data_IF_205523874260
#
_entry.id   IF_205523874260
#
_cell.length_a   1.000
_cell.length_b   1.000
_cell.length_c   1.000
_cell.angle_alpha   90.00
_cell.angle_beta   90.00
_cell.angle_gamma   90.00
#
_symmetry.space_group_name_H-M   'P 1'
#
loop_
_entity.id
_entity.type
_entity.pdbx_description
1 polymer ?
#
# COMPACT_ATOMS: atom_id res chain seq x y z
N UNK A 1 -13.41 -18.33 19.96
CA UNK A 1 -12.32 -18.98 21.01
C UNK A 1 -11.66 -19.46 20.07
N UNK A 2 -10.30 -20.31 19.91
CA UNK A 2 -9.60 -21.37 19.52
C UNK A 2 -8.90 -22.16 20.48
N UNK A 3 -9.38 -23.70 20.53
CA UNK A 3 -8.73 -23.96 21.65
C UNK A 3 -7.97 -24.65 21.47
N UNK A 4 -6.30 -23.66 21.53
CA UNK A 4 -5.55 -24.26 21.19
C UNK A 4 -4.66 -23.13 21.87
N UNK A 5 -3.06 -23.73 22.88
CA UNK A 5 -2.22 -22.98 23.42
C UNK A 5 -1.38 -22.30 22.48
N UNK A 6 -0.86 -21.52 23.55
CA UNK A 6 0.92 -20.81 22.21
C UNK A 6 1.72 -21.98 21.54
N UNK A 7 2.21 -23.07 22.54
CA UNK A 7 2.48 -24.14 21.68
C UNK A 7 2.08 -24.76 20.83
N UNK A 8 0.55 -25.26 20.85
CA UNK A 8 -0.10 -25.78 19.83
C UNK A 8 0.26 -24.98 18.69
N UNK A 9 -0.23 -23.51 18.63
CA UNK A 9 -0.40 -22.75 17.67
C UNK A 9 0.99 -22.83 17.23
N UNK A 10 2.08 -22.72 17.69
CA UNK A 10 3.33 -22.55 17.55
C UNK A 10 3.74 -24.04 16.48
N UNK A 11 3.40 -25.31 17.15
CA UNK A 11 3.87 -26.22 16.26
C UNK A 11 3.30 -26.35 15.11
N UNK A 12 2.03 -26.13 14.73
CA UNK A 12 1.12 -26.02 13.66
C UNK A 12 1.66 -24.70 12.76
N UNK A 13 1.77 -23.70 12.79
CA UNK A 13 2.21 -22.62 12.38
C UNK A 13 4.08 -23.16 12.00
N UNK A 14 4.82 -24.32 12.58
CA UNK A 14 6.13 -24.48 12.27
C UNK A 14 5.88 -25.92 10.90
N UNK A 15 4.73 -26.76 10.97
CA UNK A 15 4.52 -27.59 10.22
C UNK A 15 4.24 -27.22 9.06
N UNK A 16 3.75 -25.89 9.00
CA UNK A 16 2.93 -25.57 7.82
C UNK A 16 4.03 -25.08 7.15
N UNK A 17 4.94 -24.16 7.47
CA UNK A 17 6.04 -23.50 7.43
C UNK A 17 6.99 -24.44 6.52
N UNK A 18 7.61 -25.71 6.96
CA UNK A 18 7.98 -26.89 6.92
C UNK A 18 7.62 -27.41 5.89
N UNK A 19 6.03 -27.52 5.63
CA UNK A 19 5.56 -28.52 4.48
C UNK A 19 5.49 -27.38 3.05
N UNK A 20 5.02 -25.97 3.28
CA UNK A 20 5.73 -24.69 2.39
C UNK A 20 6.78 -24.95 1.70
N UNK A 21 8.08 -25.15 2.71
CA UNK A 21 9.16 -25.08 2.09
C UNK A 21 9.41 -23.82 2.94
N UNK A 22 8.89 -22.65 3.51
CA UNK A 22 9.02 -21.47 3.67
C UNK A 22 9.80 -21.42 4.96
N UNK A 23 10.42 -20.30 5.09
CA UNK A 23 11.22 -19.98 6.78
C UNK A 23 10.25 -19.24 7.19
N UNK A 24 10.13 -19.80 9.18
CA UNK A 24 9.58 -19.53 9.90
C UNK A 24 10.46 -19.03 10.82
N UNK A 25 10.47 -18.10 12.37
CA UNK A 25 9.38 -17.33 12.54
C UNK A 25 9.71 -16.00 11.65
N UNK A 26 10.99 -15.50 10.84
CA UNK A 26 11.22 -14.39 10.33
C UNK A 26 11.17 -14.74 8.49
N UNK A 27 10.54 -14.12 8.19
CA UNK A 27 10.37 -13.69 6.69
C UNK A 27 11.03 -12.55 6.35
N UNK A 28 12.14 -12.19 5.00
CA UNK A 28 12.59 -11.54 4.61
C UNK A 28 11.48 -10.56 3.91
N UNK A 29 11.10 -9.35 4.04
CA UNK A 29 10.04 -8.65 3.17
C UNK A 29 11.08 -8.39 2.12
N UNK A 30 10.60 -8.80 1.02
CA UNK A 30 11.52 -8.70 -0.19
C UNK A 30 11.46 -6.98 -0.46
N UNK A 31 10.64 -6.29 -0.45
CA UNK A 31 10.50 -5.06 -0.64
C UNK A 31 11.65 -3.99 0.12
N UNK A 32 11.61 -4.36 1.50
CA UNK A 32 12.50 -3.76 2.52
C UNK A 32 13.66 -3.90 2.14
N UNK A 33 14.41 -4.68 0.94
CA UNK A 33 15.76 -5.41 0.91
C UNK A 33 16.77 -3.96 0.50
N UNK A 34 17.89 -3.53 0.32
CA UNK A 34 18.48 -2.37 -0.15
C UNK A 34 18.88 -2.78 -1.77
N UNK A 35 19.07 -3.81 -2.12
CA UNK A 35 19.55 -4.40 -3.67
C UNK A 35 18.03 -4.38 -3.75
N UNK A 36 17.13 -4.50 -3.67
CA UNK A 36 15.72 -4.13 -4.29
C UNK A 36 15.42 -2.98 -4.65
N UNK A 37 15.73 -2.28 -3.88
CA UNK A 37 15.40 -0.44 -3.78
C UNK A 37 15.91 0.01 -4.15
N UNK A 38 17.67 -0.17 -4.65
CA UNK A 38 18.70 0.46 -5.16
C UNK A 38 18.12 0.26 -6.85
N UNK A 39 17.97 -1.20 -6.81
CA UNK A 39 17.19 -1.67 -8.41
C UNK A 39 16.19 -1.01 -8.74
N UNK A 40 15.02 -1.07 -7.66
CA UNK A 40 14.03 -0.17 -8.48
C UNK A 40 13.69 1.47 -8.26
N UNK A 41 14.94 2.06 -7.63
CA UNK A 41 15.29 2.93 -8.16
C UNK A 41 16.15 3.76 -8.77
N UNK A 42 16.97 2.75 -9.56
CA UNK A 42 17.62 2.94 -10.96
C UNK A 42 16.73 2.70 -12.18
N UNK A 43 15.54 1.86 -12.43
CA UNK A 43 14.98 1.80 -12.82
C UNK A 43 13.89 2.61 -13.35
N UNK A 44 13.48 3.45 -12.12
CA UNK A 44 12.75 5.01 -12.24
C UNK A 44 13.44 6.04 -12.56
N UNK A 45 14.27 6.41 -12.49
CA UNK A 45 15.20 7.83 -12.91
C UNK A 45 15.50 6.97 -14.32
N UNK A 46 15.76 6.02 -14.52
CA UNK A 46 16.16 5.86 -16.32
C UNK A 46 14.61 5.98 -16.82
N UNK A 47 13.67 5.29 -16.55
CA UNK A 47 12.25 5.71 -17.10
C UNK A 47 11.47 7.09 -16.56
N UNK A 48 12.04 7.84 -15.48
CA UNK A 48 11.60 9.48 -15.34
C UNK A 48 12.60 9.82 -15.00
N UNK A 49 13.96 10.16 -15.89
CA UNK A 49 14.21 11.23 -15.42
C UNK A 49 14.34 12.97 -15.59
N UNK A 50 13.25 12.98 -15.81
CA UNK A 50 12.26 14.85 -14.99
C UNK A 50 11.91 14.58 -14.12
N UNK A 51 11.58 13.64 -13.29
CA UNK A 51 10.90 13.37 -12.02
C UNK A 51 11.61 14.18 -11.07
N UNK A 52 10.55 14.47 -10.04
CA UNK A 52 11.02 15.45 -8.90
C UNK A 52 11.43 14.93 -7.62
N UNK A 53 11.07 13.91 -7.72
CA UNK A 53 11.25 13.02 -6.20
C UNK A 53 11.73 11.39 -6.63
N UNK A 54 12.59 11.06 -5.69
CA UNK A 54 12.98 9.71 -5.67
C UNK A 54 11.99 8.59 -5.57
N UNK A 55 11.71 7.55 -5.91
CA UNK A 55 11.04 6.08 -6.88
C UNK A 55 10.12 5.99 -5.24
N UNK A 56 10.87 6.26 -3.59
CA UNK A 56 10.22 5.62 -2.74
C UNK A 56 9.31 7.26 -2.39
N UNK A 57 9.84 8.06 -2.64
CA UNK A 57 8.93 9.42 -2.03
C UNK A 57 7.88 9.38 -3.27
N UNK A 58 7.63 9.13 -4.74
CA UNK A 58 7.02 8.79 -5.45
C UNK A 58 6.00 8.19 -5.07
N UNK A 59 6.35 6.45 -4.85
CA UNK A 59 5.72 5.62 -4.13
C UNK A 59 4.81 5.68 -2.74
N UNK A 60 5.52 7.20 -2.27
CA UNK A 60 4.40 7.27 -0.91
C UNK A 60 3.15 8.18 -1.18
N UNK A 61 3.97 9.07 -2.03
CA UNK A 61 2.91 9.66 -2.59
C UNK A 61 1.51 9.08 -3.47
N UNK A 62 1.47 8.37 -4.03
CA UNK A 62 1.01 7.10 -4.79
C UNK A 62 0.03 6.81 -3.11
N UNK A 63 0.64 6.32 -2.19
CA UNK A 63 -0.33 5.85 -1.47
C UNK A 63 -1.41 6.99 -0.61
N UNK A 64 -0.55 7.82 -0.60
CA UNK A 64 -1.69 9.08 0.37
C UNK A 64 -2.01 9.67 -0.42
N UNK A 65 -2.47 9.16 -2.04
CA UNK A 65 -3.01 10.27 -2.87
C UNK A 65 -4.93 9.97 -2.55
N UNK A 66 -5.12 11.58 -2.62
CA UNK A 66 -6.38 11.37 -2.45
C UNK A 66 -7.22 10.84 -3.57
N UNK A 67 -8.52 10.47 -3.26
CA UNK A 67 -9.70 9.67 -4.21
C UNK A 67 -8.67 8.44 -4.26
N UNK A 68 -7.92 8.05 -3.61
CA UNK A 68 -7.82 6.07 -3.39
C UNK A 68 -7.94 5.61 -2.00
N UNK A 69 -6.68 5.32 -1.57
CA UNK A 69 -6.19 4.79 -0.36
C UNK A 69 -6.48 5.44 0.63
N UNK A 70 -6.10 6.77 0.86
CA UNK A 70 -6.42 8.14 1.99
C UNK A 70 -7.68 8.56 2.13
N UNK A 71 -8.52 7.77 1.23
CA UNK A 71 -9.87 8.33 1.16
C UNK A 71 -10.88 7.44 2.45
N UNK A 72 -10.53 5.78 2.28
CA UNK A 72 -11.46 5.07 3.31
C UNK A 72 -10.24 4.51 4.56
N UNK A 73 -9.28 4.49 4.29
CA UNK A 73 -8.08 4.17 5.25
C UNK A 73 -7.49 5.15 6.30
N UNK A 74 -7.38 5.10 7.60
CA UNK A 74 -6.03 5.53 8.14
C UNK A 74 -4.88 5.26 7.46
N UNK A 75 -3.88 6.05 7.04
CA UNK A 75 -2.57 6.19 6.24
C UNK A 75 -2.10 7.12 6.25
N UNK A 76 -0.49 7.52 5.98
CA UNK A 76 0.00 8.10 6.00
C UNK A 76 0.39 9.12 7.25
N UNK A 77 0.00 8.66 8.37
CA UNK A 77 -0.60 9.41 9.66
C UNK A 77 -1.73 10.08 9.95
N UNK A 78 -2.72 10.25 8.65
CA UNK A 78 -4.37 10.82 8.89
C UNK A 78 -5.11 9.97 9.67
N UNK A 79 -6.02 10.29 10.02
CA UNK A 79 -7.57 9.65 10.08
C UNK A 79 -8.64 10.09 9.09
N UNK A 80 -9.44 8.87 8.64
CA UNK A 80 -10.48 9.36 7.78
C UNK A 80 -11.64 10.20 8.34
N UNK A 81 -11.60 11.10 8.62
CA UNK A 81 -12.13 12.41 8.71
C UNK A 81 -13.82 12.38 8.09
N UNK A 82 -14.80 12.37 8.73
CA UNK A 82 -15.90 12.80 7.68
C UNK A 82 -17.15 13.41 8.96
N UNK A 83 -17.64 14.57 8.71
CA UNK A 83 -18.78 15.13 9.39
C UNK A 83 -19.92 14.12 9.46
N UNK A 84 -20.33 13.45 8.80
CA UNK A 84 -21.13 12.51 8.77
C UNK A 84 -20.55 11.02 8.66
N UNK A 85 -20.60 10.46 10.29
CA UNK A 85 -20.41 8.95 10.61
C UNK A 85 -21.23 8.24 9.21
N UNK A 86 -22.51 8.25 8.83
CA UNK A 86 -22.93 7.27 8.44
C UNK A 86 -22.90 7.62 6.46
N UNK A 87 -21.98 8.49 6.30
CA UNK A 87 -21.66 8.72 4.83
C UNK A 87 -19.90 8.37 4.85
N UNK A 88 -20.15 7.86 6.13
CA UNK A 88 -17.83 8.09 6.16
C UNK A 88 -18.14 6.70 5.97
N UNK A 89 -17.17 6.18 5.24
CA UNK A 89 -16.94 4.44 4.88
C UNK A 89 -14.97 4.90 5.21
N UNK A 90 -15.34 3.75 6.52
CA UNK A 90 -14.10 3.60 7.29
C UNK A 90 -13.54 2.17 6.63
N UNK A 91 -11.99 2.08 6.19
CA UNK A 91 -11.72 1.08 6.07
C UNK A 91 -10.44 0.65 6.93
N UNK A 92 -9.66 -0.68 7.17
CA UNK A 92 -9.05 -1.01 8.08
C UNK A 92 -7.81 -0.14 8.22
N UNK A 93 -6.89 -0.06 9.47
CA UNK A 93 -6.19 1.43 9.64
C UNK A 93 -4.74 0.13 8.72
N UNK A 94 -3.65 0.88 7.46
CA UNK A 94 -2.97 0.73 7.66
C UNK A 94 -1.40 0.10 7.86
N UNK A 95 -1.12 1.61 9.19
CA UNK A 95 -0.08 1.86 8.99
C UNK A 95 1.05 -0.04 9.60
N UNK A 96 0.27 -0.83 9.64
CA UNK A 96 1.02 -1.75 10.17
C UNK A 96 1.33 -2.92 8.87
N UNK A 97 0.74 -2.58 7.65
CA UNK A 97 0.61 -3.78 6.63
C UNK A 97 2.30 -4.42 6.73
N UNK A 98 3.13 -4.14 6.58
CA UNK A 98 4.39 -4.15 6.12
C UNK A 98 4.69 -5.32 7.77
N UNK A 99 3.87 -5.63 8.54
CA UNK A 99 4.50 -6.02 10.07
C UNK A 99 3.22 -7.24 9.80
N UNK A 100 2.12 -7.43 9.05
CA UNK A 100 0.67 -8.38 9.32
C UNK A 100 1.04 -9.10 8.26
N UNK A 101 0.71 -8.51 7.00
CA UNK A 101 0.74 -8.98 5.67
C UNK A 101 1.78 -9.34 5.11
N UNK A 102 2.43 -10.49 3.85
CA UNK A 102 3.09 -10.70 2.92
C UNK A 102 3.01 -10.09 1.81
N UNK A 103 4.26 -9.46 1.27
CA UNK A 103 3.76 -8.62 -0.25
C UNK A 103 3.18 -8.99 -1.29
N UNK A 104 3.34 -10.59 -1.33
CA UNK A 104 2.73 -10.80 -2.61
C UNK A 104 1.23 -11.42 -2.21
N UNK A 105 0.94 -11.16 -1.25
CA UNK A 105 -0.56 -11.51 -1.08
C UNK A 105 -1.39 -9.90 -0.98
N UNK A 106 -0.36 -9.13 -0.85
CA UNK A 106 -1.28 -7.88 -0.91
C UNK A 106 -0.86 -7.34 -2.28
N UNK A 107 0.00 -7.42 -3.50
CA UNK A 107 0.09 -7.13 -4.24
C UNK A 107 -1.38 -7.70 -5.13
N UNK A 108 -1.44 -8.81 -4.81
CA UNK A 108 -2.82 -9.55 -5.77
C UNK A 108 -4.29 -9.08 -5.30
N UNK A 109 -4.18 -9.09 -3.52
CA UNK A 109 -5.19 -8.25 -3.39
C UNK A 109 -5.66 -6.47 -3.68
N UNK A 110 -4.43 -5.93 -4.02
CA UNK A 110 -4.43 -4.54 -4.34
C UNK A 110 -4.73 -4.75 -5.83
N UNK A 111 -4.60 -5.49 -6.73
CA UNK A 111 -4.45 -5.64 -8.16
C UNK A 111 -6.29 -6.00 -8.55
N UNK A 112 -7.16 -7.03 -7.54
CA UNK A 112 -8.09 -7.25 -7.57
C UNK A 112 -8.97 -7.55 -6.34
N UNK A 113 -9.44 -6.91 -5.96
CA UNK A 113 -9.74 -7.62 -4.08
C UNK A 113 -11.02 -8.09 -4.13
N UNK A 114 -11.81 -8.06 -5.57
CA UNK A 114 -13.28 -8.96 -5.42
C UNK A 114 -12.52 -10.39 -5.87
N UNK A 115 -11.75 -10.90 -6.05
CA UNK A 115 -11.41 -12.06 -5.95
C UNK A 115 -11.17 -12.98 -4.79
N UNK A 116 -10.10 -11.83 -3.85
CA UNK A 116 -9.92 -12.77 -2.37
C UNK A 116 -11.32 -12.42 -1.46
N UNK A 117 -12.33 -11.08 -1.69
CA UNK A 117 -12.99 -10.96 -0.81
C UNK A 117 -13.95 -10.74 -1.79
N UNK A 118 -15.18 -10.93 -2.58
CA UNK A 118 -16.48 -11.05 -3.49
C UNK A 118 -17.29 -9.56 -3.08
N UNK A 119 -17.57 -9.39 -1.67
CA UNK A 119 -18.48 -8.22 -1.60
C UNK A 119 -17.19 -7.15 -0.55
N UNK A 120 -16.40 -7.03 -0.71
CA UNK A 120 -15.37 -5.82 -0.27
C UNK A 120 -15.98 -4.68 -0.81
N UNK A 121 -15.90 -3.41 -0.05
CA UNK A 121 -16.64 -2.05 -0.99
C UNK A 121 -14.99 -1.45 -1.57
N UNK A 122 -13.33 -2.19 -1.23
CA UNK A 122 -12.55 -1.87 -1.49
C UNK A 122 -12.42 -1.72 -2.99
N UNK A 123 -12.24 -0.33 -4.07
CA UNK A 123 -12.25 -0.38 -5.66
C UNK A 123 -11.04 -1.43 -6.03
N UNK A 124 -11.20 -1.24 -7.11
CA UNK A 124 -10.11 -1.66 -8.40
C UNK A 124 -9.18 -0.41 -8.30
N UNK A 125 -8.48 0.16 -7.75
CA UNK A 125 -7.67 1.42 -7.44
C UNK A 125 -6.82 1.79 -8.94
N UNK A 126 -6.34 0.13 -9.47
CA UNK A 126 -5.14 0.13 -10.36
C UNK A 126 -5.19 -0.55 -11.62
N UNK A 127 -6.33 -0.28 -12.15
CA UNK A 127 -7.01 -0.84 -13.53
C UNK A 127 -5.88 -0.50 -14.44
N UNK A 128 -5.18 -1.91 -15.08
CA UNK A 128 -4.28 -1.82 -16.36
C UNK A 128 -5.35 -1.09 -17.43
N UNK A 129 -6.91 -0.94 -17.32
CA UNK A 129 -7.88 -0.44 -18.30
C UNK A 129 -7.85 0.93 -18.43
N UNK A 130 -7.58 1.59 -16.80
CA UNK A 130 -7.26 3.14 -16.82
C UNK A 130 -6.17 3.72 -16.32
N UNK A 131 -5.77 5.45 -17.02
CA UNK A 131 -4.83 5.79 -16.51
C UNK A 131 -4.75 6.06 -15.34
N UNK A 132 -3.47 6.30 -15.04
CA UNK A 132 -3.31 7.12 -13.28
C UNK A 132 -2.97 8.36 -13.54
N UNK A 133 -2.55 8.61 -12.27
CA UNK A 133 -2.29 10.19 -12.31
C UNK A 133 -0.50 10.55 -12.70
N UNK A 134 -0.97 12.05 -13.60
CA UNK A 134 0.14 11.83 -14.29
C UNK A 134 1.45 12.05 -13.91
N UNK A 135 1.15 12.70 -12.44
CA UNK A 135 2.09 13.35 -12.03
C UNK A 135 3.35 12.47 -11.27
N UNK A 136 2.17 11.33 -11.39
CA UNK A 136 3.08 9.73 -10.99
C UNK A 136 3.27 8.47 -11.66
N UNK A 137 4.42 8.36 -11.85
CA UNK A 137 5.00 7.42 -12.94
C UNK A 137 4.38 7.63 -14.10
N UNK A 138 4.26 8.74 -14.70
CA UNK A 138 3.85 9.47 -15.96
C UNK A 138 2.57 8.73 -16.55
N UNK A 139 1.84 8.70 -15.24
CA UNK A 139 0.32 8.20 -15.78
C UNK A 139 0.48 6.36 -15.70
N UNK A 140 1.24 5.65 -15.27
CA UNK A 140 1.06 3.74 -15.48
C UNK A 140 0.05 3.88 -14.10
N UNK A 141 -0.74 3.45 -13.99
CA UNK A 141 -1.69 2.76 -13.31
C UNK A 141 -1.07 1.89 -12.38
N UNK A 142 -0.59 0.78 -12.98
CA UNK A 142 0.09 -0.59 -12.98
C UNK A 142 0.58 -0.37 -12.33
N UNK A 143 2.19 0.12 -12.18
CA UNK A 143 2.95 0.78 -11.53
C UNK A 143 2.76 1.44 -10.31
N UNK A 144 1.46 2.72 -11.11
CA UNK A 144 1.34 3.34 -9.06
C UNK A 144 0.59 2.08 -7.99
N UNK A 145 0.24 0.95 -8.20
CA UNK A 145 0.02 -0.20 -7.84
C UNK A 145 0.96 -0.69 -7.23
N UNK A 146 1.84 -1.01 -7.83
CA UNK A 146 3.53 -1.63 -7.64
C UNK A 146 3.84 -0.59 -6.58
N UNK A 147 4.07 0.75 -6.78
CA UNK A 147 4.52 1.29 -5.84
C UNK A 147 3.55 1.57 -4.62
N UNK A 148 2.76 1.55 -4.33
CA UNK A 148 1.98 1.58 -3.61
C UNK A 148 1.69 0.60 -2.31
N UNK A 149 1.83 -0.68 -3.09
CA UNK A 149 2.60 -2.13 -1.97
C UNK A 149 4.05 -1.88 -1.28
N UNK A 150 5.28 -1.23 -1.86
CA UNK A 150 6.38 -0.35 -1.90
C UNK A 150 6.18 0.05 -0.72
N UNK A 151 5.12 0.98 -0.81
CA UNK A 151 5.17 2.72 0.26
C UNK A 151 4.23 1.41 1.31
N UNK A 152 3.78 0.66 1.70
CA UNK A 152 2.87 -0.21 2.60
C UNK A 152 3.98 -0.57 3.19
N UNK A 153 5.37 -1.28 2.42
CA UNK A 153 6.15 -2.21 2.75
C UNK A 153 7.36 -1.57 3.60
N UNK A 154 7.32 0.08 3.05
CA UNK A 154 8.44 0.89 3.55
C UNK A 154 8.02 1.98 4.21
N UNK A 155 6.50 1.53 4.81
CA UNK A 155 5.30 2.55 5.67
C UNK A 155 6.20 3.22 6.70
N UNK A 156 7.00 3.08 8.15
CA UNK A 156 7.03 3.20 9.10
C UNK A 156 8.87 4.05 8.84
N UNK A 157 9.26 3.77 7.73
CA UNK A 157 10.92 4.16 7.46
C UNK A 157 9.91 5.56 6.40
N UNK A 158 9.22 5.80 5.49
CA UNK A 158 8.44 6.79 4.67
C UNK A 158 7.50 7.98 5.95
N UNK A 159 7.18 7.18 6.39
CA UNK A 159 6.46 7.67 7.46
C UNK A 159 7.67 9.27 8.52
N UNK A 160 8.55 8.73 8.85
CA UNK A 160 9.64 8.87 9.42
C UNK A 160 10.30 10.24 8.55
N UNK A 161 10.50 9.75 7.55
CA UNK A 161 10.83 10.66 6.60
C UNK A 161 10.16 11.58 5.71
N UNK A 162 8.66 11.79 5.70
CA UNK A 162 7.86 12.87 5.17
C UNK A 162 6.91 13.37 6.36
N UNK A 163 6.68 12.45 7.27
CA UNK A 163 5.55 12.86 8.32
C UNK A 163 4.12 12.72 8.04
N UNK A 164 3.38 13.42 8.69
CA UNK A 164 1.87 12.80 8.16
C UNK A 164 1.90 13.77 6.76
N UNK A 165 1.13 13.03 6.03
CA UNK A 165 0.87 13.48 4.31
C UNK A 165 -0.12 13.35 3.66
N UNK A 166 -0.95 13.72 3.04
CA UNK A 166 -2.17 13.61 2.53
C UNK A 166 -1.36 14.40 0.71
N UNK A 167 -1.65 13.77 -0.29
CA UNK A 167 -0.85 13.92 -1.46
C UNK A 167 -2.22 14.48 -2.61
N UNK A 168 -2.25 15.54 -3.25
CA UNK A 168 -3.16 16.05 -4.09
C UNK A 168 -2.49 16.50 -5.44
N UNK A 169 -2.69 15.82 -6.05
CA UNK A 169 -2.03 16.03 -7.46
C UNK A 169 -1.95 17.92 -7.91
N UNK A 170 -0.72 18.22 -8.83
CA UNK A 170 -0.75 19.95 -9.21
C UNK A 170 -2.24 20.13 -9.49
N UNK A 171 -2.49 19.30 -10.57
CA UNK A 171 -3.74 19.12 -11.69
C UNK A 171 -5.50 18.85 -10.99
N UNK A 172 -5.02 18.44 -9.71
CA UNK A 172 -6.57 18.05 -8.93
C UNK A 172 -7.62 19.50 -9.22
N UNK A 173 -8.69 19.25 -9.59
CA UNK A 173 -9.91 20.39 -9.32
C UNK A 173 -10.11 20.72 -7.78
N UNK A 174 -10.02 22.24 -7.52
CA UNK A 174 -9.78 22.37 -6.00
C UNK A 174 -10.93 21.90 -5.59
N UNK A 175 -10.62 21.01 -4.50
CA UNK A 175 -11.94 20.30 -3.54
C UNK A 175 -13.37 21.46 -3.03
N UNK A 176 -13.52 20.80 -3.62
CA UNK A 176 -14.92 21.74 -3.73
C UNK A 176 -15.58 21.92 -2.67
N UNK A 177 -14.82 23.07 -2.21
CA UNK A 177 -16.17 23.09 -0.76
C UNK A 177 -17.62 23.33 -0.79
N UNK A 178 -18.12 22.40 0.01
CA UNK A 178 -19.92 22.28 -0.04
C UNK A 178 -20.15 22.66 1.28
N UNK A 179 -20.13 24.34 1.29
CA UNK A 179 -20.93 24.96 2.18
C UNK A 179 -22.42 24.01 2.79
#
# INVERSE_FOLDING_TARGET
RFNMDDDEAQTLANYFAAVDGVPYPYQRIEPQLPEVQEMKSLVYEAKHPSAEVDYLTASWRTLNLAGKCANCHAVGGNVVTGTDPSKTTKAPNLNRVEKRLRPEWVDIWIYEPHWITPYTAMPVNFASSQAGTKDLFDGDNVRQGEAAVDALFNYTRLLEIHGQTLYTPSDAPAAGGNE
#
